data_IF_217408696553
#
_entry.id   IF_217408696553
#
_cell.length_a   1.000
_cell.length_b   1.000
_cell.length_c   1.000
_cell.angle_alpha   90.00
_cell.angle_beta   90.00
_cell.angle_gamma   90.00
#
_symmetry.space_group_name_H-M   'P 1'
#
loop_
_entity.id
_entity.type
_entity.pdbx_description
1 polymer ?
#
# COMPACT_ATOMS: atom_id res chain seq x y z
N UNK A 1 20.01 -13.20 2.32
CA UNK A 1 18.73 -12.44 1.44
C UNK A 1 20.05 -11.96 0.03
N UNK A 2 19.29 -12.73 -0.67
CA UNK A 2 20.07 -12.42 -2.43
C UNK A 2 19.88 -11.07 -2.84
N UNK A 3 20.81 -10.19 -3.36
CA UNK A 3 21.10 -8.98 -3.74
C UNK A 3 20.17 -8.30 -4.54
N UNK A 4 19.87 -9.61 -5.75
CA UNK A 4 18.65 -9.52 -7.03
C UNK A 4 17.40 -9.54 -6.32
N UNK A 5 17.20 -10.00 -5.21
CA UNK A 5 15.99 -9.50 -4.21
C UNK A 5 15.92 -8.51 -4.23
N UNK A 6 16.13 -8.01 -3.45
CA UNK A 6 16.46 -6.49 -2.98
C UNK A 6 16.17 -5.58 -3.99
N UNK A 7 16.64 -5.40 -5.44
CA UNK A 7 16.83 -4.82 -6.38
C UNK A 7 15.66 -5.27 -7.05
N UNK A 8 15.01 -6.14 -7.47
CA UNK A 8 13.67 -6.23 -7.62
C UNK A 8 12.56 -5.82 -6.89
N UNK A 9 12.61 -5.72 -5.32
CA UNK A 9 11.62 -5.46 -4.63
C UNK A 9 11.44 -3.86 -4.33
N UNK A 10 12.32 -3.37 -4.46
CA UNK A 10 12.80 -1.53 -4.78
C UNK A 10 12.36 -1.83 -6.03
N UNK A 11 12.36 -2.08 -7.31
CA UNK A 11 11.76 -1.63 -8.71
C UNK A 11 10.45 -1.92 -8.14
N UNK A 12 9.77 -2.89 -8.20
CA UNK A 12 8.03 -3.27 -7.81
C UNK A 12 7.63 -2.09 -6.83
N UNK A 13 8.18 -1.45 -5.84
CA UNK A 13 7.91 -0.70 -5.21
C UNK A 13 7.77 0.60 -5.33
N UNK A 14 8.95 1.03 -6.59
CA UNK A 14 8.49 2.38 -6.74
C UNK A 14 7.80 2.22 -8.28
N UNK A 15 7.60 1.72 -9.11
CA UNK A 15 6.96 1.38 -10.05
C UNK A 15 5.55 1.30 -9.62
N UNK A 16 4.97 0.65 -8.40
CA UNK A 16 3.82 0.78 -7.64
C UNK A 16 3.41 1.97 -7.07
N UNK A 17 4.23 2.37 -6.48
CA UNK A 17 4.20 4.24 -6.18
C UNK A 17 3.93 5.22 -6.94
N UNK A 18 4.84 4.69 -8.33
CA UNK A 18 4.72 5.94 -9.61
C UNK A 18 2.86 5.49 -10.24
N UNK A 19 3.02 4.54 -10.25
CA UNK A 19 1.72 3.76 -11.02
C UNK A 19 0.50 4.43 -10.03
N UNK A 20 -0.05 4.40 -9.17
CA UNK A 20 -0.98 4.43 -8.14
C UNK A 20 -0.77 5.84 -7.68
N UNK A 21 0.31 6.54 -7.80
CA UNK A 21 0.07 8.47 -7.99
C UNK A 21 -0.32 8.72 -8.84
N UNK A 22 -0.33 8.31 -10.14
CA UNK A 22 -0.34 8.61 -11.36
C UNK A 22 -2.16 8.17 -11.49
N UNK A 23 -2.51 7.15 -11.29
CA UNK A 23 -4.31 6.84 -11.15
C UNK A 23 -5.08 7.89 -10.29
N UNK A 24 -4.46 8.08 -8.95
CA UNK A 24 -4.69 8.57 -8.19
C UNK A 24 -5.17 10.11 -8.21
N UNK A 25 -4.13 10.44 -8.61
CA UNK A 25 -4.22 12.12 -9.22
C UNK A 25 -5.16 12.28 -10.63
N UNK A 26 -5.48 11.54 -11.50
CA UNK A 26 -6.12 11.53 -12.77
C UNK A 26 -7.78 11.02 -12.50
N UNK A 27 -8.02 9.92 -11.62
CA UNK A 27 -9.04 9.38 -10.85
C UNK A 27 -9.78 9.98 -9.94
N UNK A 28 -9.04 10.53 -9.00
CA UNK A 28 -8.94 11.12 -6.98
C UNK A 28 -9.80 9.89 -6.24
N UNK A 29 -9.13 9.09 -7.02
CA UNK A 29 -9.26 7.49 -5.85
C UNK A 29 -7.64 6.94 -5.36
N UNK A 30 -7.50 6.74 -4.23
CA UNK A 30 -6.57 5.38 -3.69
C UNK A 30 -6.47 4.43 -4.63
N UNK A 31 -5.48 3.72 -4.73
CA UNK A 31 -5.70 2.21 -4.99
C UNK A 31 -4.94 1.81 -4.34
N UNK A 32 -5.45 0.88 -3.38
CA UNK A 32 -4.90 0.60 -1.93
C UNK A 32 -4.73 -1.17 -2.58
N UNK A 33 -4.91 -1.76 -3.61
CA UNK A 33 -4.63 -3.00 -3.74
C UNK A 33 -3.74 -3.59 -4.17
N UNK A 34 -2.76 -2.83 -4.77
CA UNK A 34 -1.30 -3.33 -5.16
C UNK A 34 -0.59 -4.45 -4.75
N UNK A 35 -0.63 -4.72 -3.35
CA UNK A 35 0.12 -5.51 -2.46
C UNK A 35 -0.26 -7.11 -3.03
N UNK A 36 -2.07 -7.33 -3.86
CA UNK A 36 -2.23 -8.74 -4.39
C UNK A 36 -1.33 -8.29 -5.89
N UNK A 37 -1.02 -7.75 -6.54
CA UNK A 37 -0.33 -7.77 -7.70
C UNK A 37 1.43 -8.70 -7.29
N UNK A 38 1.82 -7.57 -6.07
CA UNK A 38 3.39 -7.77 -5.34
C UNK A 38 3.10 -9.72 -5.06
N UNK A 39 1.96 -10.03 -4.58
CA UNK A 39 2.02 -10.83 -4.33
C UNK A 39 1.51 -12.54 -4.85
N UNK A 40 0.62 -11.89 -5.84
CA UNK A 40 0.67 -12.87 -7.17
C UNK A 40 1.72 -12.97 -8.05
N UNK A 41 2.83 -11.98 -8.06
CA UNK A 41 4.22 -12.24 -9.09
C UNK A 41 4.93 -12.84 -8.47
N UNK A 42 4.97 -12.84 -6.71
CA UNK A 42 5.87 -13.34 -5.79
C UNK A 42 5.33 -15.48 -6.00
N UNK A 43 4.39 -15.60 -5.95
CA UNK A 43 3.49 -16.66 -6.20
C UNK A 43 4.36 -17.20 -8.06
N UNK A 44 3.92 -16.22 -8.95
CA UNK A 44 4.60 -17.06 -10.24
C UNK A 44 6.13 -17.19 -10.40
N UNK A 45 6.89 -16.37 -9.27
CA UNK A 45 8.61 -16.69 -9.87
C UNK A 45 8.92 -17.67 -8.70
N UNK A 46 7.83 -18.23 -7.68
CA UNK A 46 8.37 -19.27 -6.54
C UNK A 46 8.86 -18.74 -5.63
N UNK A 47 8.92 -17.79 -5.07
CA UNK A 47 9.17 -16.99 -4.17
C UNK A 47 8.60 -17.66 -2.88
N UNK A 48 9.73 -17.50 -1.54
CA UNK A 48 9.58 -18.22 -0.32
C UNK A 48 8.50 -17.38 0.38
N UNK A 49 7.97 -17.65 1.17
CA UNK A 49 6.59 -16.91 2.13
C UNK A 49 7.16 -15.65 2.92
N UNK A 50 8.41 -15.75 3.02
CA UNK A 50 9.30 -14.55 3.73
C UNK A 50 9.63 -14.04 2.72
N UNK A 51 9.84 -13.89 1.06
CA UNK A 51 9.65 -12.99 0.63
C UNK A 51 8.83 -12.68 -0.47
N UNK A 52 7.86 -12.88 -0.11
CA UNK A 52 6.19 -12.29 -0.42
C UNK A 52 5.97 -11.73 0.45
N UNK A 53 5.93 -12.04 1.68
CA UNK A 53 5.64 -10.90 2.94
C UNK A 53 6.44 -9.54 2.70
N UNK A 54 8.10 -9.89 2.72
CA UNK A 54 8.65 -8.63 2.52
C UNK A 54 8.24 -7.89 1.04
N UNK A 55 7.80 -8.37 0.23
CA UNK A 55 7.81 -7.76 -1.10
C UNK A 55 6.33 -7.07 -1.10
N UNK A 56 5.05 -7.56 -0.50
CA UNK A 56 3.84 -7.14 0.07
C UNK A 56 3.55 -6.00 1.06
N UNK A 57 4.47 -6.29 2.38
CA UNK A 57 4.84 -4.98 2.72
C UNK A 57 5.43 -3.85 2.19
N UNK A 58 6.67 -4.11 1.51
CA UNK A 58 6.86 -2.85 1.08
C UNK A 58 6.11 -2.24 -0.15
N UNK A 59 5.68 -3.22 -0.67
CA UNK A 59 4.22 -2.44 -2.00
C UNK A 59 3.39 -1.84 -0.81
N UNK A 60 2.74 -2.24 0.15
CA UNK A 60 1.25 -1.54 0.67
C UNK A 60 2.17 -0.33 1.30
N UNK A 61 3.63 -0.39 1.80
CA UNK A 61 4.02 0.95 2.27
C UNK A 61 4.07 2.17 1.50
N UNK A 62 5.11 1.66 -0.18
CA UNK A 62 4.63 2.88 -1.37
C UNK A 62 3.72 3.07 -1.51
N UNK A 63 2.04 2.23 -1.02
CA UNK A 63 0.61 2.26 -1.92
C UNK A 63 0.22 3.37 -0.47
N UNK A 64 0.80 3.34 0.51
CA UNK A 64 0.04 4.49 1.58
C UNK A 64 1.03 5.71 1.54
N UNK A 65 2.70 5.93 1.60
CA UNK A 65 3.35 7.26 0.83
C UNK A 65 2.28 7.56 -0.32
N UNK A 66 2.07 7.33 -0.99
CA UNK A 66 1.50 7.36 -2.69
C UNK A 66 0.41 8.50 -2.14
N UNK A 67 -0.72 7.62 -1.50
CA UNK A 67 -1.79 8.17 -1.35
C UNK A 67 -1.66 9.39 -0.49
N UNK A 68 -1.21 9.68 0.80
CA UNK A 68 -0.81 10.64 1.04
C UNK A 68 -0.32 12.06 0.47
N UNK A 69 0.27 11.68 -0.65
CA UNK A 69 0.50 12.43 -1.33
C UNK A 69 -0.32 12.89 -2.40
N UNK A 70 -1.11 12.22 -2.87
CA UNK A 70 -2.45 12.41 -3.73
C UNK A 70 -3.30 13.74 -2.89
N UNK A 71 -3.25 13.12 -1.81
CA UNK A 71 -4.16 13.75 -1.10
C UNK A 71 -4.54 15.53 -0.60
N UNK A 72 -2.32 15.62 -0.12
CA UNK A 72 -1.84 16.65 0.38
C UNK A 72 -1.67 17.57 -0.49
N UNK A 73 -0.90 16.93 -1.17
CA UNK A 73 -0.05 17.62 -2.22
C UNK A 73 -1.06 18.92 -3.33
N UNK A 74 -2.80 18.29 -4.02
CA UNK A 74 -3.40 19.17 -4.54
C UNK A 74 -4.17 20.17 -3.99
N UNK A 75 -4.05 20.01 -2.30
CA UNK A 75 -4.35 20.80 -1.57
C UNK A 75 -3.51 22.05 -1.66
N UNK A 76 -2.46 22.00 -2.08
CA UNK A 76 -1.83 22.81 -2.00
C UNK A 76 -1.79 24.20 -3.44
N UNK A 77 -1.91 23.47 -4.13
CA UNK A 77 -2.50 23.97 -5.87
C UNK A 77 -3.89 24.62 -5.67
N UNK A 78 -4.58 23.60 -4.83
CA UNK A 78 -6.08 24.66 -4.54
C UNK A 78 -6.17 25.72 -3.67
N UNK A 79 -5.34 26.10 -2.98
CA UNK A 79 -5.31 27.18 -1.92
C UNK A 79 -4.10 28.07 -2.71
N UNK A 80 -3.52 28.02 -4.01
CA UNK A 80 -2.77 29.35 -4.40
C UNK A 80 -4.04 29.11 -5.88
N UNK A 81 -4.23 28.45 -6.38
CA UNK A 81 -4.94 28.65 -7.57
C UNK A 81 -6.61 29.03 -7.66
N UNK A 82 -7.34 28.20 -6.63
CA UNK A 82 -9.09 28.10 -6.95
C UNK A 82 -9.47 29.19 -6.29
N UNK A 83 -10.70 29.75 -6.99
CA UNK A 83 -11.32 30.93 -6.46
C UNK A 83 -12.24 31.18 -5.27
N UNK A 84 -12.96 29.29 -4.81
CA UNK A 84 -13.51 29.08 -3.73
C UNK A 84 -12.28 28.98 -2.55
N UNK A 85 -11.09 29.71 -2.95
CA UNK A 85 -10.35 29.91 -1.66
C UNK A 85 -9.53 31.08 -1.56
N UNK A 86 -10.34 31.89 -2.19
CA UNK A 86 -9.56 33.47 -1.80
C UNK A 86 -10.23 33.75 -0.77
N UNK A 87 -9.26 34.47 -0.53
CA UNK A 87 -9.43 35.11 0.92
C UNK A 87 -9.04 36.78 0.70
N UNK A 88 -10.09 37.83 0.96
CA UNK A 88 -10.30 39.52 0.20
C UNK A 88 -9.46 39.22 -0.95
N UNK A 89 -8.91 40.20 -1.87
CA UNK A 89 -8.29 40.46 -2.93
C UNK A 89 -7.18 39.16 -3.39
N UNK A 90 -6.89 38.44 -2.78
CA UNK A 90 -5.88 37.55 -2.99
C UNK A 90 -6.15 36.41 -2.91
N UNK A 91 -4.89 35.79 -2.54
CA UNK A 91 -5.11 33.69 -2.52
C UNK A 91 -4.54 33.83 -1.23
N UNK A 92 -4.54 32.68 -0.34
CA UNK A 92 -3.84 32.38 0.37
C UNK A 92 -2.33 31.95 0.36
N UNK A 93 -2.53 31.76 -0.69
CA UNK A 93 -0.52 31.45 -1.49
C UNK A 93 -0.49 32.29 -2.52
N UNK A 94 0.56 33.14 -2.40
CA UNK A 94 0.71 34.29 -3.62
C UNK A 94 1.31 33.31 -4.88
N UNK A 95 1.68 32.65 -4.66
CA UNK A 95 2.99 31.68 -5.55
C UNK A 95 3.37 30.53 -5.57
N UNK A 96 3.25 29.17 -5.79
CA UNK A 96 3.79 27.88 -5.55
C UNK A 96 4.93 27.59 -6.61
N UNK A 97 5.85 27.46 -5.86
CA UNK A 97 7.43 27.23 -6.94
C UNK A 97 7.66 25.75 -6.65
N UNK A 98 7.32 25.05 -8.00
CA UNK A 98 6.49 23.57 -7.82
C UNK A 98 8.39 22.90 -7.49
N UNK A 99 9.35 23.47 -7.69
CA UNK A 99 10.37 22.64 -7.13
C UNK A 99 11.07 22.72 -5.72
N UNK A 100 10.86 23.89 -5.59
CA UNK A 100 10.86 24.08 -3.93
C UNK A 100 9.82 23.42 -2.98
N UNK A 101 8.88 23.37 -3.62
CA UNK A 101 7.91 22.70 -2.91
C UNK A 101 8.03 20.94 -3.31
N UNK A 102 8.40 20.46 -4.35
CA UNK A 102 8.88 18.81 -4.48
C UNK A 102 9.75 18.65 -3.06
N UNK A 103 11.30 19.73 -3.23
CA UNK A 103 12.41 19.25 -1.93
C UNK A 103 11.26 19.34 -0.34
N UNK A 104 11.06 20.66 -0.54
CA UNK A 104 9.56 20.51 0.98
C UNK A 104 9.18 18.98 1.01
N UNK A 105 8.64 18.75 0.15
CA UNK A 105 7.68 17.43 0.41
C UNK A 105 8.53 16.11 0.66
N UNK A 106 9.70 15.98 -0.21
CA UNK A 106 10.54 14.65 0.13
C UNK A 106 11.32 14.97 1.36
N UNK A 107 11.40 16.41 2.01
CA UNK A 107 12.11 16.52 3.33
C UNK A 107 11.15 16.03 4.30
N UNK A 108 10.21 16.63 4.44
CA UNK A 108 8.42 16.26 5.16
C UNK A 108 7.96 15.13 5.16
N UNK A 109 8.42 14.21 4.29
CA UNK A 109 8.20 12.89 3.73
C UNK A 109 9.10 12.07 4.27
N UNK A 110 10.40 12.28 4.28
CA UNK A 110 10.92 11.24 4.95
C UNK A 110 11.33 11.38 6.28
N UNK A 111 11.47 12.34 7.09
CA UNK A 111 11.13 12.93 8.65
C UNK A 111 9.59 12.42 8.88
N UNK A 112 8.27 12.39 8.36
CA UNK A 112 7.28 11.66 8.79
C UNK A 112 7.19 10.09 8.91
N UNK A 113 8.28 9.82 8.23
CA UNK A 113 8.32 8.58 7.52
C UNK A 113 9.30 7.50 8.92
N UNK A 114 10.20 8.72 9.03
CA UNK A 114 11.12 7.92 10.37
C UNK A 114 10.45 8.53 11.69
N UNK A 115 9.44 8.94 11.88
CA UNK A 115 8.65 9.16 12.79
C UNK A 115 7.95 8.25 13.12
N UNK A 116 7.00 7.51 11.86
CA UNK A 116 6.17 6.79 12.04
C UNK A 116 6.91 5.26 12.40
N UNK A 117 7.73 5.33 12.01
CA UNK A 117 9.07 3.90 11.91
C UNK A 117 9.16 4.09 13.97
N UNK A 118 9.73 5.23 14.48
CA UNK A 118 9.77 5.32 15.58
C UNK A 118 9.01 4.61 16.44
N UNK A 119 7.62 5.41 16.03
CA UNK A 119 6.55 5.28 16.79
C UNK A 119 6.06 4.08 16.74
N UNK A 120 6.01 3.15 16.10
CA UNK A 120 6.18 2.03 15.75
C UNK A 120 6.64 1.27 16.34
N UNK A 121 7.76 1.29 16.52
CA UNK A 121 9.42 0.69 17.65
C UNK A 121 8.83 0.51 18.59
N UNK A 122 8.29 1.75 19.42
CA UNK A 122 7.95 1.97 20.63
C UNK A 122 6.46 1.02 21.23
N UNK A 123 5.59 1.12 20.21
CA UNK A 123 4.32 0.65 20.38
C UNK A 123 4.63 -0.77 20.32
N UNK A 124 4.95 -1.46 18.87
CA UNK A 124 5.00 -3.00 18.54
C UNK A 124 4.27 -4.09 19.82
N UNK A 125 5.27 -3.58 20.99
CA UNK A 125 4.94 -4.56 21.79
C UNK A 125 4.14 -4.87 22.78
N UNK A 126 3.61 -3.75 23.24
CA UNK A 126 2.13 -3.40 23.41
C UNK A 126 0.79 -3.71 22.51
N UNK A 127 0.93 -4.03 21.28
CA UNK A 127 -0.11 -4.12 20.61
C UNK A 127 0.21 -5.52 19.67
N UNK A 128 0.80 -5.82 19.69
CA UNK A 128 1.30 -7.44 19.40
C UNK A 128 1.60 -8.45 19.97
N UNK A 129 1.95 -8.13 21.65
CA UNK A 129 2.73 -8.83 22.24
C UNK A 129 1.49 -9.06 23.68
N UNK A 130 1.94 -7.40 24.82
CA UNK A 130 1.35 -7.69 25.80
C UNK A 130 0.05 -7.81 25.83
N UNK A 131 -0.97 -6.79 24.32
CA UNK A 131 -2.49 -6.71 24.54
C UNK A 131 -2.55 -6.94 23.09
N UNK A 132 -2.94 -7.65 22.32
CA UNK A 132 -2.85 -8.26 21.07
C UNK A 132 -4.21 -8.13 20.55
N UNK A 133 -4.17 -6.54 19.39
CA UNK A 133 -5.41 -6.24 19.16
C UNK A 133 -6.00 -7.07 18.16
N UNK A 134 -7.27 -7.55 17.60
CA UNK A 134 -8.00 -7.87 17.12
C UNK A 134 -7.91 -7.67 15.79
N UNK A 135 -7.07 -7.97 14.32
CA UNK A 135 -6.64 -7.72 13.51
C UNK A 135 -7.60 -8.23 12.20
N UNK A 136 -8.68 -8.49 12.16
CA UNK A 136 -9.69 -9.14 11.05
C UNK A 136 -9.16 -9.07 9.68
N UNK A 137 -8.54 -7.59 9.51
CA UNK A 137 -8.22 -7.74 8.09
C UNK A 137 -6.86 -8.66 7.82
N UNK A 138 -6.17 -8.59 9.14
CA UNK A 138 -4.78 -9.26 8.17
C UNK A 138 -4.82 -10.91 8.50
N UNK A 139 -5.92 -11.89 9.08
CA UNK A 139 -6.45 -12.82 8.62
C UNK A 139 -6.41 -13.33 7.82
N UNK A 140 -7.09 -12.64 6.42
CA UNK A 140 -6.84 -12.33 4.88
C UNK A 140 -5.41 -12.48 4.42
N UNK A 141 -4.67 -12.07 5.22
CA UNK A 141 -3.42 -11.77 4.65
C UNK A 141 -2.15 -12.84 5.07
N UNK A 142 -2.40 -13.32 6.42
CA UNK A 142 -1.89 -14.81 6.78
C UNK A 142 -2.57 -16.36 6.14
N UNK A 143 -3.60 -16.40 5.87
CA UNK A 143 -4.32 -16.88 5.11
C UNK A 143 -3.41 -17.54 3.51
N UNK A 144 -3.57 -15.98 2.73
CA UNK A 144 -2.64 -15.86 1.45
C UNK A 144 -1.26 -16.18 1.74
N UNK A 145 -0.39 -16.21 2.77
CA UNK A 145 1.25 -16.54 3.22
C UNK A 145 1.13 -17.84 3.26
N UNK A 146 0.31 -18.88 4.03
CA UNK A 146 -0.34 -20.04 4.65
C UNK A 146 0.09 -20.94 3.02
N UNK A 147 -1.27 -20.07 2.22
CA UNK A 147 -1.06 -20.71 0.62
C UNK A 147 0.29 -20.74 -0.30
N UNK A 148 0.76 -19.60 0.02
CA UNK A 148 2.03 -19.33 -1.12
C UNK A 148 2.92 -20.16 -0.24
N UNK A 149 3.13 -21.14 1.31
CA UNK A 149 3.71 -22.18 1.59
C UNK A 149 3.68 -23.42 0.84
N UNK A 150 2.21 -23.50 1.24
CA UNK A 150 2.11 -24.59 0.56
C UNK A 150 2.12 -25.21 -1.06
N UNK A 151 2.17 -24.31 -1.47
CA UNK A 151 2.37 -23.74 -3.11
C UNK A 151 3.86 -23.65 -3.69
N UNK A 152 4.59 -23.22 -2.59
CA UNK A 152 6.62 -23.68 -2.42
C UNK A 152 6.99 -25.04 -2.01
N UNK A 153 5.94 -25.62 -1.20
CA UNK A 153 6.36 -26.81 -1.08
C UNK A 153 5.75 -28.09 -1.41
N UNK A 154 5.22 -27.82 -2.69
CA UNK A 154 4.58 -28.54 -3.92
C UNK A 154 3.11 -29.35 -3.39
N UNK A 155 2.61 -28.90 -2.26
CA UNK A 155 0.97 -29.34 -2.50
C UNK A 155 0.10 -28.51 -3.13
N UNK A 156 0.33 -28.03 -3.96
CA UNK A 156 -0.34 -27.18 -5.64
C UNK A 156 -1.61 -27.25 -5.67
N UNK A 157 -1.95 -28.55 -5.10
CA UNK A 157 -3.59 -29.50 -5.79
C UNK A 157 -4.62 -28.56 -4.44
N UNK A 158 -4.19 -28.80 -3.31
CA UNK A 158 -4.96 -28.26 -2.26
C UNK A 158 -5.29 -26.38 -2.08
N UNK A 159 -3.69 -26.29 -1.90
CA UNK A 159 -3.65 -24.64 -2.94
C UNK A 159 -4.62 -24.14 -3.94
N UNK A 160 -4.65 -24.92 -5.17
CA UNK A 160 -5.28 -24.05 -6.10
C UNK A 160 -6.84 -24.46 -5.51
N UNK A 161 -7.53 -25.26 -5.36
CA UNK A 161 -8.98 -25.45 -4.48
C UNK A 161 -9.09 -24.33 -3.56
N UNK A 162 -8.17 -23.97 -2.71
CA UNK A 162 -8.53 -22.70 -1.86
C UNK A 162 -8.50 -21.55 -2.67
N UNK A 163 -7.78 -20.95 -3.33
CA UNK A 163 -7.61 -20.34 -5.10
C UNK A 163 -9.13 -20.27 -5.06
N UNK A 164 -9.65 -21.11 -6.01
CA UNK A 164 -10.91 -21.43 -6.45
C UNK A 164 -11.86 -21.20 -5.69
N UNK A 165 -12.02 -21.67 -4.31
CA UNK A 165 -12.89 -21.20 -3.34
C UNK A 165 -12.82 -20.00 -2.86
N UNK A 166 -11.87 -18.80 -2.49
CA UNK A 166 -11.79 -17.80 -2.60
C UNK A 166 -12.17 -16.57 -3.27
N UNK A 167 -11.58 -17.54 -4.53
CA UNK A 167 -12.37 -16.55 -6.00
C UNK A 167 -13.95 -16.70 -6.12
N UNK A 168 -14.75 -17.91 -5.89
CA UNK A 168 -15.88 -17.88 -5.81
C UNK A 168 -16.48 -17.02 -5.37
N UNK A 169 -16.13 -16.96 -3.75
CA UNK A 169 -17.18 -16.40 -2.70
C UNK A 169 -16.49 -14.84 -3.14
N UNK A 170 -15.72 -14.29 -3.56
CA UNK A 170 -15.53 -12.91 -3.81
C UNK A 170 -16.57 -12.61 -5.30
N UNK A 171 -16.86 -13.59 -6.04
CA UNK A 171 -17.63 -13.41 -6.67
C UNK A 171 -19.20 -13.71 -7.00
N UNK A 172 -19.31 -14.07 -5.47
CA UNK A 172 -21.05 -14.31 -4.94
C UNK A 172 -21.27 -13.46 -3.50
N UNK A 173 -21.11 -12.45 -3.95
CA UNK A 173 -21.55 -11.47 -2.53
C UNK A 173 -23.04 -11.73 -2.59
N UNK A 174 -24.14 -11.91 -3.70
CA UNK A 174 -25.57 -11.56 -3.77
C UNK A 174 -26.71 -12.47 -3.72
N UNK A 175 -25.88 -13.87 -3.15
CA UNK A 175 -26.84 -15.10 -3.88
C UNK A 175 -27.94 -15.15 -1.99
N UNK A 176 -27.23 -14.69 -1.07
CA UNK A 176 -27.91 -14.55 0.44
C UNK A 176 -29.05 -13.65 0.90
N UNK A 177 -29.19 -12.82 -0.34
CA UNK A 177 -30.32 -11.93 0.54
C UNK A 177 -32.14 -12.37 -0.23
N UNK A 178 -32.51 -13.23 -0.25
CA UNK A 178 -34.19 -13.67 -0.61
C UNK A 178 -34.49 -15.07 0.35
N UNK A 179 -34.54 -14.77 1.28
CA UNK A 179 -35.51 -15.47 2.03
C UNK A 179 -36.29 -14.22 3.11
#
# INVERSE_FOLDING_TARGET
>A
VRLSLVGSEMCIRDSFSGVTAYIGLNIGMAVSAAWYVAYLLGMALKWTPSEVNIATSATTGATHASTGFIFTFPAIFLLAYSESYRVGDGFLISSVDTVQLAFIGIIASMFAGFLGVMYFIIFRRVWLVEDPLPMPGFEATLKMLDIASDVSTGAADAARDSLKLSLIHISEPTRLRRI
#
